data_IF_846962322915
#
_entry.id   IF_846962322915
#
_cell.length_a   1.000
_cell.length_b   1.000
_cell.length_c   1.000
_cell.angle_alpha   90.00
_cell.angle_beta   90.00
_cell.angle_gamma   90.00
#
_symmetry.space_group_name_H-M   'P 1'
#
loop_
_entity.id
_entity.type
_entity.pdbx_description
1 polymer ?
#
# COMPACT_ATOMS: atom_id res chain seq x y z
N UNK A 1 -13.90 9.06 26.59
CA UNK A 1 -12.83 8.60 25.57
C UNK A 1 -12.74 10.05 24.83
N UNK A 2 -11.65 10.24 23.99
CA UNK A 2 -11.14 11.86 24.13
C UNK A 2 -11.25 11.70 22.62
N UNK A 3 -12.12 12.70 22.38
CA UNK A 3 -11.70 13.51 20.83
C UNK A 3 -10.27 13.38 19.90
N UNK A 4 -10.51 13.70 18.97
CA UNK A 4 -9.04 13.22 17.90
C UNK A 4 -9.34 14.63 17.02
N UNK A 5 -8.70 15.19 16.87
CA UNK A 5 -7.86 16.48 16.09
C UNK A 5 -7.18 16.15 15.26
N UNK A 6 -7.20 16.26 13.59
CA UNK A 6 -6.43 16.08 12.74
C UNK A 6 -6.08 17.33 11.69
N UNK A 7 -5.36 17.81 11.49
CA UNK A 7 -5.05 18.11 9.80
C UNK A 7 -3.31 18.12 9.27
N UNK A 8 -3.51 17.35 7.79
CA UNK A 8 -1.94 17.05 7.45
C UNK A 8 -1.43 18.73 6.96
N UNK A 9 -0.38 18.89 7.85
CA UNK A 9 0.37 20.15 7.48
C UNK A 9 1.79 20.10 5.98
N UNK A 10 1.40 19.23 5.70
CA UNK A 10 1.50 19.13 4.37
C UNK A 10 3.18 18.66 4.52
N UNK A 11 4.08 18.66 5.85
CA UNK A 11 5.38 18.58 6.02
C UNK A 11 6.76 17.66 6.01
N UNK A 12 5.85 16.50 5.03
CA UNK A 12 6.41 15.51 4.53
C UNK A 12 7.40 14.73 5.30
N UNK A 13 7.40 14.56 6.63
CA UNK A 13 7.68 13.95 7.64
C UNK A 13 7.20 12.31 7.97
N UNK A 14 6.31 12.48 7.34
CA UNK A 14 5.36 11.15 7.65
C UNK A 14 5.08 10.55 6.33
N UNK A 15 5.87 11.29 4.73
CA UNK A 15 5.51 10.57 3.64
C UNK A 15 7.15 9.74 3.13
N UNK A 16 7.01 8.63 4.16
CA UNK A 16 8.21 7.81 4.12
C UNK A 16 7.31 6.25 3.97
N UNK A 17 8.32 5.05 3.54
CA UNK A 17 7.87 3.69 3.26
C UNK A 17 7.02 3.40 2.49
N UNK A 18 6.58 2.42 2.27
CA UNK A 18 5.15 1.70 1.79
C UNK A 18 3.69 2.53 1.74
N UNK A 19 3.76 2.98 0.35
CA UNK A 19 2.10 3.78 0.52
C UNK A 19 1.40 2.91 -0.17
N UNK A 20 -0.14 2.10 0.63
CA UNK A 20 -0.89 1.15 -0.51
C UNK A 20 -1.50 2.00 -1.31
N UNK A 21 -1.87 1.68 -2.60
CA UNK A 21 -2.32 2.27 -3.80
C UNK A 21 -3.75 1.80 -4.19
N UNK A 22 -4.53 2.08 -4.49
CA UNK A 22 -5.66 1.53 -5.28
C UNK A 22 -5.19 1.25 -6.77
N UNK A 23 -5.89 0.16 -7.49
CA UNK A 23 -5.14 0.26 -8.88
C UNK A 23 -5.24 1.46 -9.85
N UNK A 24 -6.28 2.22 -10.00
CA UNK A 24 -6.27 3.65 -10.15
C UNK A 24 -5.31 4.58 -10.06
N UNK A 25 -4.85 4.60 -9.07
CA UNK A 25 -3.74 5.93 -8.40
C UNK A 25 -2.34 5.00 -8.39
N UNK A 26 -2.20 3.27 -8.40
CA UNK A 26 -1.09 3.19 -9.00
C UNK A 26 -1.13 3.32 -11.04
N UNK A 27 -1.61 2.93 -11.17
CA UNK A 27 -1.66 3.95 -13.00
C UNK A 27 -1.35 4.64 -13.12
N UNK A 28 -2.20 6.12 -12.09
CA UNK A 28 -2.54 7.61 -12.74
C UNK A 28 -0.95 7.95 -12.13
N UNK A 29 -0.10 7.48 -11.36
CA UNK A 29 1.12 7.48 -10.81
C UNK A 29 2.17 6.47 -11.25
N UNK A 30 2.02 6.35 -12.43
CA UNK A 30 3.41 5.08 -12.86
C UNK A 30 4.56 5.85 -13.20
N UNK A 31 4.54 7.03 -13.25
CA UNK A 31 5.64 7.82 -14.20
C UNK A 31 6.40 8.52 -12.57
N UNK A 32 6.00 8.30 -11.66
CA UNK A 32 6.15 8.62 -10.06
C UNK A 32 6.26 7.69 -8.94
N UNK A 33 5.94 6.85 -8.77
CA UNK A 33 5.75 5.45 -7.86
C UNK A 33 6.85 4.57 -8.23
N UNK A 34 7.48 3.45 -7.59
CA UNK A 34 8.49 2.42 -7.81
C UNK A 34 7.16 1.52 -7.32
N UNK A 35 6.53 0.86 -8.23
CA UNK A 35 5.52 0.32 -7.90
C UNK A 35 5.75 -0.97 -7.46
N UNK A 36 5.01 -1.72 -7.21
CA UNK A 36 5.11 -3.47 -6.44
C UNK A 36 3.87 -3.63 -6.53
N UNK A 37 3.63 -4.79 -5.54
CA UNK A 37 1.94 -5.19 -5.44
C UNK A 37 3.03 -6.23 -3.96
N UNK A 38 2.09 -6.02 -2.74
CA UNK A 38 2.53 -6.42 -1.32
C UNK A 38 1.47 -7.19 -1.58
N UNK A 39 1.69 -8.56 -0.30
CA UNK A 39 1.30 -9.66 0.48
C UNK A 39 1.60 -9.57 1.48
N UNK A 40 0.26 -8.97 2.80
CA UNK A 40 0.68 -9.02 3.80
C UNK A 40 -0.50 -9.82 4.45
N UNK A 41 0.26 -11.30 5.58
CA UNK A 41 -0.55 -12.22 6.10
C UNK A 41 -0.92 -11.61 7.12
N UNK A 42 -2.11 -12.06 7.79
CA UNK A 42 -2.85 -11.67 8.81
C UNK A 42 -3.30 -12.95 9.77
N UNK A 43 -2.87 -13.33 10.85
CA UNK A 43 -3.02 -14.61 11.54
C UNK A 43 -4.57 -14.17 11.69
N UNK A 44 -5.17 -15.64 11.81
CA UNK A 44 -6.54 -15.92 12.44
C UNK A 44 -6.33 -14.97 14.36
N UNK A 45 -7.23 -14.29 14.99
CA UNK A 45 -7.82 -13.71 15.96
C UNK A 45 -6.65 -12.67 16.04
N UNK A 46 -5.80 -12.20 14.89
CA UNK A 46 -5.98 -10.60 14.99
C UNK A 46 -6.76 -9.41 14.57
N UNK A 47 -6.97 -8.28 15.18
CA UNK A 47 -8.25 -7.38 15.24
C UNK A 47 -8.21 -7.02 13.28
N UNK A 48 -7.42 -7.00 12.77
CA UNK A 48 -7.79 -6.92 11.31
C UNK A 48 -8.17 -8.29 10.08
N UNK A 49 -8.32 -8.91 11.27
CA UNK A 49 -8.40 -10.80 10.51
C UNK A 49 -9.52 -10.99 9.82
N UNK A 50 -10.80 -10.20 10.07
CA UNK A 50 -12.29 -10.20 9.66
C UNK A 50 -12.36 -9.13 8.28
N UNK A 51 -11.79 -8.23 8.42
CA UNK A 51 -11.48 -7.07 7.81
C UNK A 51 -10.68 -7.34 6.31
N UNK A 52 -10.05 -8.51 6.21
CA UNK A 52 -8.74 -8.77 5.88
C UNK A 52 -9.51 -9.79 4.66
N UNK A 53 -10.20 -10.52 5.72
CA UNK A 53 -10.86 -11.87 4.80
C UNK A 53 -11.86 -11.30 4.03
N UNK A 54 -12.72 -9.93 4.35
CA UNK A 54 -13.79 -10.07 3.49
C UNK A 54 -12.85 -8.77 2.29
N UNK A 55 -11.74 -7.96 2.67
CA UNK A 55 -11.37 -7.78 1.57
C UNK A 55 -10.61 -8.11 0.35
N UNK A 56 -9.59 -8.99 0.86
CA UNK A 56 -7.86 -9.73 0.76
C UNK A 56 -8.68 -11.13 -0.28
N UNK A 57 -8.05 -12.39 0.08
CA UNK A 57 -7.80 -13.60 -0.23
C UNK A 57 -7.64 -14.41 1.18
N UNK A 58 -8.16 -15.78 1.16
CA UNK A 58 -7.88 -16.50 2.45
C UNK A 58 -7.23 -17.90 1.76
N UNK A 59 -6.41 -18.36 2.25
CA UNK A 59 -5.70 -19.41 2.63
C UNK A 59 -5.54 -20.62 3.94
N UNK A 60 -6.33 -21.55 3.07
CA UNK A 60 -6.75 -23.06 4.12
C UNK A 60 -5.07 -23.47 4.39
N UNK A 61 -4.62 -23.39 5.49
CA UNK A 61 -3.60 -23.85 6.42
C UNK A 61 -3.30 -25.58 6.83
N UNK A 62 -4.61 -26.09 6.41
CA UNK A 62 -4.89 -27.49 7.06
C UNK A 62 -5.35 -27.47 8.27
N UNK A 63 -5.64 -28.57 9.27
CA UNK A 63 -6.51 -28.66 10.57
C UNK A 63 -7.14 -27.41 11.05
N UNK A 64 -8.06 -26.64 10.31
CA UNK A 64 -8.72 -25.50 10.64
C UNK A 64 -8.38 -24.09 10.40
N UNK A 65 -6.84 -24.03 10.65
CA UNK A 65 -6.04 -22.60 10.03
C UNK A 65 -5.90 -22.03 9.06
N UNK A 66 -6.43 -20.94 9.25
CA UNK A 66 -6.43 -20.22 8.26
C UNK A 66 -5.91 -18.74 8.07
N UNK A 67 -4.94 -18.45 7.11
CA UNK A 67 -4.38 -17.02 6.74
C UNK A 67 -5.32 -16.17 6.06
N UNK A 68 -5.47 -14.99 6.43
CA UNK A 68 -6.19 -14.29 5.70
C UNK A 68 -4.76 -12.79 4.83
N UNK A 69 -4.50 -12.87 3.30
CA UNK A 69 -3.68 -12.13 2.93
C UNK A 69 -4.34 -10.91 2.40
N UNK A 70 -3.84 -9.77 2.68
CA UNK A 70 -4.52 -8.53 1.93
C UNK A 70 -3.44 -8.50 0.83
N UNK A 71 -3.73 -8.26 -0.50
CA UNK A 71 -3.25 -8.63 -1.62
C UNK A 71 -3.03 -6.94 -1.97
N UNK A 72 -2.45 -5.60 -2.05
CA UNK A 72 -2.41 -4.46 -2.30
C UNK A 72 -1.29 -4.09 -3.27
N UNK A 73 -1.78 -2.79 -4.58
CA UNK A 73 -0.56 -2.65 -5.10
C UNK A 73 0.14 -0.92 -3.90
N UNK A 74 1.63 -1.09 -4.31
CA UNK A 74 2.09 -0.29 -3.13
C UNK A 74 2.83 0.90 -4.18
N UNK A 75 3.60 1.90 -3.81
CA UNK A 75 4.48 2.67 -3.54
C UNK A 75 5.46 1.92 -2.90
N UNK A 76 6.23 1.65 -3.62
CA UNK A 76 7.51 0.12 -2.34
C UNK A 76 8.23 1.41 -2.43
N UNK A 77 9.07 2.15 -0.91
CA UNK A 77 9.66 3.15 -0.78
C UNK A 77 10.14 2.58 0.38
N UNK A 78 11.55 2.09 -0.06
CA UNK A 78 12.54 1.83 2.09
C UNK A 78 11.90 2.31 3.07
N UNK A 79 11.98 2.28 4.20
CA UNK A 79 11.62 3.31 5.12
C UNK A 79 12.89 4.25 5.42
N UNK A 80 13.66 4.51 5.09
CA UNK A 80 14.58 5.35 5.33
C UNK A 80 15.18 6.50 4.05
N UNK A 81 14.16 6.48 3.28
CA UNK A 81 13.99 7.15 1.56
C UNK A 81 12.33 7.95 2.02
N UNK A 82 12.58 9.02 1.36
CA UNK A 82 11.58 10.10 1.45
C UNK A 82 10.71 9.48 0.11
N UNK A 83 9.29 9.81 0.12
CA UNK A 83 8.45 9.90 -0.07
C UNK A 83 8.57 10.39 -2.35
N UNK A 84 8.67 9.90 -3.06
CA UNK A 84 8.92 10.89 -4.36
C UNK A 84 8.23 11.69 -4.74
N UNK A 85 7.30 11.96 -4.04
CA UNK A 85 6.58 13.26 -4.41
C UNK A 85 6.76 14.42 -3.92
N UNK A 86 7.78 14.59 -2.80
CA UNK A 86 8.57 15.15 -1.86
C UNK A 86 9.34 16.33 -2.57
N UNK A 87 8.88 17.28 -2.71
CA UNK A 87 9.98 18.51 -3.25
C UNK A 87 11.27 18.84 -2.80
N UNK A 88 12.18 19.91 -3.30
CA UNK A 88 13.41 19.80 -2.53
C UNK A 88 12.88 20.90 -1.36
N UNK A 89 11.94 21.56 -0.93
CA UNK A 89 11.07 22.18 0.51
C UNK A 89 10.73 21.19 1.32
N UNK A 90 10.55 20.21 0.97
CA UNK A 90 9.91 18.82 1.52
C UNK A 90 8.46 18.62 1.58
N UNK A 91 8.16 19.50 0.92
CA UNK A 91 6.34 19.63 0.62
C UNK A 91 5.85 18.82 -0.69
N UNK A 92 4.97 18.21 -0.48
CA UNK A 92 3.72 17.48 -1.38
C UNK A 92 3.65 18.03 -2.34
N UNK A 93 4.24 17.56 -3.48
CA UNK A 93 4.22 18.74 -4.66
C UNK A 93 2.69 18.25 -5.30
N UNK A 94 2.26 16.88 -5.13
CA UNK A 94 0.78 15.95 -6.14
C UNK A 94 -0.16 16.31 -4.48
N UNK A 95 0.16 17.54 -3.74
CA UNK A 95 -1.07 17.74 -2.79
C UNK A 95 -2.58 18.06 -3.16
N UNK A 96 -2.69 18.24 -4.19
CA UNK A 96 -3.97 18.69 -4.76
C UNK A 96 -4.44 17.24 -5.43
N UNK A 97 -3.93 16.08 -6.01
CA UNK A 97 -3.98 15.34 -6.92
C UNK A 97 -3.36 13.78 -5.85
N UNK A 98 -3.49 13.57 -4.80
CA UNK A 98 -2.68 12.62 -3.87
C UNK A 98 -3.46 11.29 -3.95
N UNK A 99 -3.27 10.27 -3.97
CA UNK A 99 -3.69 8.97 -3.88
C UNK A 99 -4.72 8.69 -2.93
N UNK A 100 -5.46 8.01 -3.35
CA UNK A 100 -6.86 8.40 -1.93
C UNK A 100 -5.87 7.62 -0.54
N UNK A 101 -5.28 7.25 -0.91
CA UNK A 101 -4.46 6.40 1.07
C UNK A 101 -4.20 7.34 1.58
N UNK A 102 -3.48 8.64 0.47
CA UNK A 102 -3.19 10.17 1.30
C UNK A 102 -4.22 11.14 1.92
N UNK A 103 -5.49 11.08 0.98
CA UNK A 103 -6.29 12.07 1.48
C UNK A 103 -7.17 11.00 2.77
N UNK A 104 -7.20 10.10 3.25
CA UNK A 104 -7.67 9.23 3.75
C UNK A 104 -7.15 9.43 5.19
N UNK A 105 -5.97 10.10 5.45
CA UNK A 105 -4.92 10.12 6.17
C UNK A 105 -5.51 11.05 7.33
N UNK A 106 -5.49 10.38 8.85
CA UNK A 106 -4.98 9.33 9.51
C UNK A 106 -5.19 7.89 9.22
N UNK A 107 -7.12 7.59 8.81
CA UNK A 107 -7.29 6.35 8.60
C UNK A 107 -7.24 5.40 8.14
N UNK A 108 -7.06 3.89 8.16
CA UNK A 108 -7.35 3.27 7.60
C UNK A 108 -7.97 2.48 7.11
N UNK A 109 -8.59 2.50 5.78
CA UNK A 109 -9.85 2.19 4.84
C UNK A 109 -10.41 0.84 4.83
N UNK A 110 -8.96 -0.01 5.41
CA UNK A 110 -9.04 -1.28 4.87
C UNK A 110 -9.05 -1.73 6.72
N UNK A 111 -9.33 -1.17 7.54
CA UNK A 111 -9.38 -1.33 9.06
C UNK A 111 -10.89 -0.98 9.39
N UNK A 112 -11.31 -2.00 10.54
CA UNK A 112 -13.02 -1.39 10.95
C UNK A 112 -12.86 0.23 11.57
N UNK A 113 -13.68 0.91 11.29
CA UNK A 113 -13.73 2.25 12.10
C UNK A 113 -13.67 2.48 13.44
N UNK A 114 -14.11 1.29 14.13
CA UNK A 114 -13.90 1.34 15.45
C UNK A 114 -12.40 1.40 16.38
N UNK A 115 -11.49 0.83 14.86
CA UNK A 115 -9.91 0.42 15.20
C UNK A 115 -8.84 1.66 14.82
N UNK A 116 -9.59 2.51 14.61
CA UNK A 116 -8.57 3.59 14.34
C UNK A 116 -8.24 4.41 15.67
N UNK A 117 -8.07 4.70 16.38
CA UNK A 117 -7.77 5.71 17.42
C UNK A 117 -5.99 5.97 17.52
N UNK A 118 -5.54 4.56 17.81
CA UNK A 118 -3.73 4.60 17.78
C UNK A 118 -3.19 5.07 16.55
N UNK A 119 -3.77 5.51 15.57
CA UNK A 119 -3.72 6.26 14.00
C UNK A 119 -3.98 7.32 13.95
N UNK A 120 -4.42 8.06 14.91
CA UNK A 120 -4.58 9.65 14.99
C UNK A 120 -3.46 10.19 15.78
N UNK A 121 -2.26 9.18 16.33
CA UNK A 121 -1.07 9.47 17.62
C UNK A 121 -0.01 9.66 16.38
N UNK A 122 0.15 10.98 15.95
CA UNK A 122 1.75 10.98 15.27
C UNK A 122 2.79 10.13 16.06
N UNK A 123 3.56 9.85 15.34
CA UNK A 123 5.02 9.48 15.48
C UNK A 123 5.91 10.64 16.12
N UNK A 124 7.00 10.56 17.04
CA UNK A 124 7.98 11.53 17.56
C UNK A 124 8.10 11.79 16.05
N UNK A 125 8.27 13.68 16.22
CA UNK A 125 9.19 14.19 14.71
C UNK A 125 7.89 14.82 14.17
N UNK A 126 6.84 13.54 13.71
CA UNK A 126 5.90 14.25 13.23
C UNK A 126 5.47 15.61 13.85
N UNK A 127 5.10 16.69 12.30
CA UNK A 127 4.62 18.06 12.20
C UNK A 127 3.04 17.78 12.01
N UNK A 128 1.89 16.96 11.97
CA UNK A 128 0.78 16.92 11.60
C UNK A 128 0.13 17.98 13.09
N UNK A 129 -0.79 18.41 12.82
CA UNK A 129 -1.52 19.69 13.45
C UNK A 129 -2.60 18.37 14.37
N UNK A 130 -2.46 18.17 15.55
CA UNK A 130 -3.40 17.62 15.92
C UNK A 130 -3.89 18.22 18.05
N UNK A 131 -3.69 19.83 17.38
CA UNK A 131 -4.16 20.76 18.71
C UNK A 131 -6.05 20.69 18.31
N UNK A 132 -6.47 21.51 19.27
CA UNK A 132 -8.18 21.52 19.05
C UNK A 132 -8.42 22.68 18.46
N UNK A 133 -7.35 23.20 17.56
CA UNK A 133 -7.33 24.21 16.32
C UNK A 133 -8.03 23.42 15.39
N UNK A 134 -7.22 21.87 15.31
CA UNK A 134 -7.67 21.14 13.63
C UNK A 134 -8.48 20.78 13.59
N UNK A 135 -9.30 20.08 12.53
CA UNK A 135 -10.64 19.47 12.74
C UNK A 135 -10.63 18.35 13.74
N UNK A 136 -11.85 18.44 14.11
CA UNK A 136 -12.54 17.18 14.90
C UNK A 136 -12.38 15.69 13.82
N UNK A 137 -11.84 14.76 13.78
CA UNK A 137 -11.56 13.68 12.98
C UNK A 137 -12.31 12.79 13.32
N UNK A 138 -12.24 12.42 14.70
CA UNK A 138 -12.67 11.08 15.39
C UNK A 138 -13.32 11.42 17.22
N UNK A 139 -14.84 11.11 17.06
CA UNK A 139 -14.96 11.01 18.25
C UNK A 139 -16.34 9.95 18.14
N UNK A 140 -16.56 9.22 19.54
CA UNK A 140 -16.90 8.24 20.07
C UNK A 140 -16.68 6.77 19.37
N UNK A 141 -16.07 6.42 18.71
CA UNK A 141 -15.66 5.51 17.58
C UNK A 141 -15.82 5.75 16.38
N UNK A 142 -16.00 6.56 16.07
CA UNK A 142 -16.46 7.06 14.48
C UNK A 142 -15.72 8.27 13.87
N UNK A 143 -15.61 7.90 13.04
CA UNK A 143 -15.11 9.24 12.06
C UNK A 143 -15.94 10.47 11.54
N UNK A 144 -15.45 11.70 11.68
CA UNK A 144 -16.37 12.55 11.90
C UNK A 144 -16.70 13.04 10.14
N UNK A 145 -16.01 13.66 9.53
CA UNK A 145 -15.92 13.75 7.91
C UNK A 145 -15.40 12.44 7.16
N UNK A 146 -16.45 11.81 6.46
CA UNK A 146 -16.16 10.55 5.90
C UNK A 146 -16.03 9.88 4.75
N UNK A 147 -15.94 11.20 3.95
CA UNK A 147 -15.74 11.20 2.64
C UNK A 147 -14.45 10.62 1.45
N UNK A 148 -13.44 10.71 2.37
CA UNK A 148 -12.07 10.60 1.61
C UNK A 148 -11.67 8.88 2.38
N UNK A 149 -12.17 8.77 3.66
CA UNK A 149 -12.48 7.31 4.44
C UNK A 149 -13.54 6.19 3.10
N UNK A 150 -14.48 6.19 2.85
CA UNK A 150 -15.63 5.75 1.97
C UNK A 150 -15.17 6.00 0.54
N UNK A 151 -14.82 6.91 0.21
CA UNK A 151 -14.20 6.83 -1.06
C UNK A 151 -13.23 5.89 -1.69
N UNK A 152 -11.83 5.52 -0.33
CA UNK A 152 -11.17 4.67 -0.42
C UNK A 152 -11.46 3.04 -0.30
N UNK A 153 -12.36 3.48 0.70
CA UNK A 153 -13.22 1.80 0.97
C UNK A 153 -13.70 1.53 -0.16
N UNK A 154 -14.48 2.32 -1.19
CA UNK A 154 -15.15 1.96 -2.53
C UNK A 154 -14.19 1.02 -3.14
N UNK A 155 -12.95 2.06 -3.43
CA UNK A 155 -12.12 1.77 -4.39
C UNK A 155 -11.43 0.23 -4.11
N UNK A 156 -11.13 0.35 -2.73
CA UNK A 156 -10.62 -1.07 -2.44
C UNK A 156 -11.12 -2.24 -2.56
N UNK A 157 -12.83 -1.81 -2.34
CA UNK A 157 -13.79 -3.49 -2.63
C UNK A 157 -13.76 -3.24 -4.40
N UNK A 158 -13.74 -2.31 -4.72
CA UNK A 158 -13.58 -1.93 -6.40
C UNK A 158 -12.55 -2.85 -7.11
N UNK A 159 -11.05 -2.76 -6.64
CA UNK A 159 -10.06 -3.34 -7.32
C UNK A 159 -10.29 -5.04 -6.62
N UNK A 160 -10.89 -5.47 -5.37
CA UNK A 160 -10.59 -6.32 -4.62
C UNK A 160 -10.82 -7.91 -5.54
N UNK A 161 -12.00 -8.06 -6.65
CA UNK A 161 -12.25 -9.07 -7.31
C UNK A 161 -10.71 -9.19 -8.16
N UNK A 162 -10.43 -8.27 -8.52
CA UNK A 162 -9.47 -8.39 -9.47
C UNK A 162 -7.80 -9.09 -9.13
N UNK A 163 -7.79 -8.44 -7.66
CA UNK A 163 -6.14 -8.82 -6.57
C UNK A 163 -6.75 -9.68 -6.18
N UNK A 164 -7.86 -10.57 -5.64
CA UNK A 164 -8.17 -11.77 -5.44
C UNK A 164 -8.06 -13.02 -6.25
N UNK A 165 -8.50 -12.79 -7.33
CA UNK A 165 -8.05 -13.44 -8.97
C UNK A 165 -6.48 -13.72 -8.98
N UNK A 166 -5.56 -12.78 -8.72
CA UNK A 166 -4.12 -11.99 -9.16
C UNK A 166 -3.94 -12.90 -8.05
N UNK A 167 -4.29 -12.80 -6.67
CA UNK A 167 -3.47 -13.68 -5.58
C UNK A 167 -3.86 -15.17 -5.73
N UNK A 168 -4.91 -15.55 -5.91
CA UNK A 168 -5.33 -17.06 -5.97
C UNK A 168 -4.22 -17.47 -6.85
N UNK A 169 -3.92 -17.16 -8.05
CA UNK A 169 -3.04 -17.62 -9.25
C UNK A 169 -1.31 -17.19 -8.74
N UNK A 170 -0.93 -16.41 -7.96
CA UNK A 170 0.32 -15.73 -7.47
C UNK A 170 0.88 -17.23 -6.73
N UNK A 171 -0.24 -17.39 -5.64
CA UNK A 171 0.22 -17.83 -4.54
C UNK A 171 0.61 -19.54 -4.58
N UNK A 172 0.76 -20.47 -5.64
CA UNK A 172 0.47 -21.49 -5.97
C UNK A 172 2.09 -21.85 -6.80
N UNK A 173 2.27 -20.50 -7.48
CA UNK A 173 2.91 -20.73 -8.91
C UNK A 173 4.23 -20.05 -8.43
N UNK A 174 4.45 -19.21 -7.24
CA UNK A 174 5.39 -18.07 -6.63
C UNK A 174 5.65 -18.88 -5.67
N UNK A 175 7.14 -19.73 -6.00
CA UNK A 175 8.65 -20.21 -5.02
C UNK A 175 8.62 -19.21 -3.53
N UNK A 176 7.95 -20.19 -2.93
CA UNK A 176 8.51 -19.44 -1.18
C UNK A 176 7.32 -18.42 -0.81
N UNK A 177 6.27 -17.82 -2.17
CA UNK A 177 5.73 -17.09 -1.48
C UNK A 177 4.71 -17.12 -0.49
N UNK A 178 4.15 -18.27 -0.17
CA UNK A 178 3.12 -19.07 1.05
C UNK A 178 4.21 -19.41 1.74
N UNK A 179 5.07 -20.06 1.97
CA UNK A 179 5.79 -20.54 3.23
C UNK A 179 6.25 -18.93 3.44
N UNK A 180 6.87 -17.61 2.86
CA UNK A 180 7.14 -16.75 3.44
C UNK A 180 6.01 -15.95 3.75
N UNK A 181 4.89 -15.98 3.28
CA UNK A 181 3.58 -15.06 4.53
C UNK A 181 3.25 -16.01 5.78
N UNK A 182 3.68 -17.19 5.59
CA UNK A 182 3.07 -18.44 7.01
C UNK A 182 4.16 -18.04 8.12
N UNK A 183 5.50 -17.68 7.46
CA UNK A 183 6.46 -17.33 8.47
C UNK A 183 6.58 -15.58 9.04
N UNK A 184 5.95 -14.99 8.13
CA UNK A 184 5.88 -13.55 8.71
C UNK A 184 4.87 -13.32 9.69
N UNK A 185 3.25 -13.83 9.24
CA UNK A 185 2.09 -14.17 9.90
C UNK A 185 2.50 -14.90 11.57
N UNK A 186 3.62 -15.52 11.87
CA UNK A 186 4.08 -15.83 13.28
C UNK A 186 5.03 -14.61 13.84
N UNK A 187 5.05 -13.26 12.98
CA UNK A 187 6.55 -12.58 13.82
C UNK A 187 5.13 -11.16 14.07
N UNK A 188 5.91 -10.76 15.49
CA UNK A 188 4.67 -9.53 16.15
C UNK A 188 4.56 -8.15 15.35
N UNK A 189 5.91 -7.94 14.11
CA UNK A 189 5.79 -7.10 13.93
C UNK A 189 4.98 -7.07 12.02
N UNK A 190 4.63 -8.37 12.10
CA UNK A 190 4.45 -8.53 11.00
C UNK A 190 5.33 -8.54 9.97
N UNK A 191 4.52 -8.32 8.35
CA UNK A 191 5.23 -7.71 7.51
C UNK A 191 4.87 -8.29 5.82
N UNK A 192 5.56 -7.89 5.49
CA UNK A 192 5.09 -8.37 3.52
C UNK A 192 5.72 -9.16 2.90
N UNK A 193 5.76 -10.14 2.07
CA UNK A 193 5.63 -10.73 0.53
C UNK A 193 5.58 -9.63 -0.77
N UNK A 194 7.29 -8.92 -1.34
CA UNK A 194 6.37 -8.27 -2.24
C UNK A 194 6.80 -9.02 -3.67
N UNK A 195 6.35 -8.58 -4.21
CA UNK A 195 6.42 -8.99 -6.15
C UNK A 195 6.23 -7.57 -7.25
N UNK A 196 6.98 -7.72 -8.05
CA UNK A 196 6.76 -6.59 -9.14
C UNK A 196 5.48 -6.41 -9.78
N UNK A 197 5.06 -4.82 -10.01
CA UNK A 197 3.99 -4.74 -10.62
C UNK A 197 3.87 -5.12 -11.82
N UNK A 198 4.64 -5.39 -12.96
CA UNK A 198 4.42 -6.20 -13.91
C UNK A 198 3.88 -7.07 -13.89
N UNK A 199 4.28 -8.11 -12.51
CA UNK A 199 3.33 -9.48 -12.24
C UNK A 199 1.55 -9.50 -12.39
N UNK A 200 1.37 -8.42 -11.83
CA UNK A 200 -0.33 -7.66 -12.05
C UNK A 200 -0.68 -6.77 -13.19
N UNK A 201 0.10 -6.19 -13.52
CA UNK A 201 -0.28 -5.53 -14.95
C UNK A 201 -0.42 -6.47 -15.92
N UNK A 202 0.11 -7.33 -16.11
CA UNK A 202 -0.41 -8.59 -17.44
C UNK A 202 -2.34 -9.13 -16.96
N UNK A 203 -2.12 -9.10 -16.14
CA UNK A 203 -3.61 -9.15 -15.86
C UNK A 203 -4.45 -8.47 -15.40
N UNK A 204 -4.16 -6.66 -15.75
CA UNK A 204 -5.24 -5.72 -15.61
C UNK A 204 -5.72 -5.72 -17.32
N UNK A 205 -7.53 -6.15 -17.35
CA UNK A 205 -7.97 -5.40 -18.44
C UNK A 205 -8.38 -3.89 -18.97
N UNK A 206 -7.71 -3.66 -19.66
CA UNK A 206 -8.67 -2.98 -20.35
C UNK A 206 -7.09 -1.58 -20.08
N UNK A 207 -5.81 -2.07 -19.75
CA UNK A 207 -4.75 -1.19 -19.58
C UNK A 207 -4.26 -1.11 -20.59
N UNK A 208 -3.55 0.14 -20.94
CA UNK A 208 -1.94 -0.23 -21.93
C UNK A 208 -0.99 -0.15 -21.43
N UNK A 209 -0.23 -1.37 -21.08
CA UNK A 209 0.49 -2.41 -20.75
C UNK A 209 2.23 -1.87 -20.83
N UNK A 210 1.82 -1.66 -22.32
CA UNK A 210 3.05 -0.40 -22.87
C UNK A 210 3.46 0.56 -22.45
N UNK A 211 2.37 1.43 -22.60
CA UNK A 211 2.56 2.65 -21.61
C UNK A 211 2.91 2.35 -20.19
N UNK A 212 2.37 1.53 -19.42
CA UNK A 212 2.95 1.47 -17.79
C UNK A 212 4.26 1.28 -17.98
N UNK A 213 4.25 0.16 -18.53
CA UNK A 213 5.53 -0.33 -18.45
C UNK A 213 7.03 0.57 -19.14
N UNK A 214 6.49 1.63 -19.68
CA UNK A 214 7.30 2.42 -20.67
C UNK A 214 7.43 3.58 -19.13
N UNK A 215 6.56 3.82 -18.24
CA UNK A 215 6.64 5.01 -17.38
C UNK A 215 7.06 4.17 -16.21
N UNK A 216 6.95 3.11 -15.87
CA UNK A 216 7.85 2.83 -14.58
C UNK A 216 9.02 1.81 -14.97
N UNK A 217 9.83 1.68 -15.99
CA UNK A 217 11.11 1.03 -15.95
C UNK A 217 12.28 2.20 -15.75
N UNK A 218 11.78 3.50 -16.45
CA UNK A 218 13.23 4.70 -15.54
C UNK A 218 13.04 5.12 -14.10
N UNK A 219 11.90 4.83 -13.61
CA UNK A 219 11.54 5.26 -12.22
C UNK A 219 12.10 4.12 -11.76
N UNK A 220 12.02 2.62 -12.03
CA UNK A 220 12.65 1.37 -10.96
C UNK A 220 14.33 1.17 -11.21
N UNK A 221 14.49 1.96 -12.10
CA UNK A 221 16.06 1.99 -12.71
C UNK A 221 16.75 3.22 -11.79
N UNK A 222 15.96 4.49 -12.10
CA UNK A 222 16.63 5.16 -10.69
C UNK A 222 16.83 4.43 -9.50
N UNK A 223 15.39 3.46 -8.66
CA UNK A 223 15.41 3.44 -7.61
C UNK A 223 16.63 2.43 -7.23
N UNK A 224 16.54 1.68 -8.20
CA UNK A 224 18.12 0.57 -8.10
C UNK A 224 19.03 1.32 -7.69
N UNK A 225 19.43 2.36 -8.78
CA UNK A 225 20.72 3.27 -8.76
C UNK A 225 21.12 3.64 -7.11
N UNK A 226 20.05 4.51 -6.29
CA UNK A 226 19.76 4.92 -5.17
C UNK A 226 19.79 4.12 -4.22
N UNK A 227 20.15 2.57 -4.54
CA UNK A 227 19.16 1.91 -2.87
C UNK A 227 20.66 0.98 -2.95
N UNK A 228 20.43 0.21 -2.20
CA UNK A 228 21.59 -0.59 -1.65
C UNK A 228 21.21 -2.07 -1.07
N UNK A 229 21.80 -3.43 -1.37
CA UNK A 229 21.69 -4.61 -0.74
C UNK A 229 20.39 -5.31 -1.15
N UNK A 230 19.67 -5.83 -0.70
CA UNK A 230 18.26 -6.34 -1.01
C UNK A 230 17.20 -5.44 -1.78
N UNK A 231 17.25 -4.24 -1.52
CA UNK A 231 16.45 -3.59 -2.22
C UNK A 231 16.86 -3.03 -3.48
N UNK A 232 18.17 -3.05 -3.29
CA UNK A 232 19.07 -2.24 -4.88
C UNK A 232 18.46 -3.28 -5.81
N UNK A 233 18.40 -5.40 -5.31
CA UNK A 233 18.47 -6.10 -6.17
C UNK A 233 16.65 -6.16 -6.56
N UNK A 234 16.00 -6.25 -5.48
CA UNK A 234 14.52 -5.83 -5.97
C UNK A 234 14.19 -4.82 -7.16
N UNK A 235 14.65 -3.87 -7.28
CA UNK A 235 14.56 -2.44 -7.98
C UNK A 235 15.14 -3.25 -9.53
N UNK A 236 16.49 -3.90 -9.13
CA UNK A 236 17.07 -4.21 -10.62
C UNK A 236 15.67 -5.51 -11.00
N UNK A 237 14.86 -6.50 -10.25
CA UNK A 237 14.62 -7.22 -10.58
C UNK A 237 13.48 -6.68 -11.28
N UNK A 238 12.27 -5.49 -10.59
CA UNK A 238 11.40 -5.15 -11.10
C UNK A 238 11.71 -3.72 -12.27
N UNK A 239 12.57 -3.59 -12.73
CA UNK A 239 12.98 -3.16 -13.98
C UNK A 239 13.10 -3.75 -15.04
N UNK A 240 13.68 -5.08 -14.54
CA UNK A 240 14.00 -6.22 -15.76
C UNK A 240 12.53 -6.47 -16.47
N UNK A 241 11.98 -6.91 -15.56
CA UNK A 241 10.53 -7.28 -15.66
C UNK A 241 9.54 -6.32 -16.75
N UNK A 242 9.48 -4.82 -16.13
CA UNK A 242 9.12 -3.81 -17.21
C UNK A 242 9.82 -3.73 -18.32
N UNK A 243 10.54 -4.15 -18.58
CA UNK A 243 12.07 -4.01 -19.76
C UNK A 243 11.65 -5.56 -20.51
N UNK A 244 11.15 -6.80 -20.10
CA UNK A 244 10.79 -7.93 -20.57
C UNK A 244 9.56 -7.22 -21.47
N UNK A 245 8.63 -6.64 -20.70
CA UNK A 245 7.29 -6.39 -21.58
C UNK A 245 7.28 -5.35 -22.70
N UNK A 246 8.20 -4.50 -22.30
CA UNK A 246 8.54 -3.30 -23.64
C UNK A 246 9.30 -4.39 -24.60
N UNK A 247 10.10 -5.42 -24.56
CA UNK A 247 10.58 -6.17 -25.52
C UNK A 247 9.41 -7.13 -26.43
N UNK A 248 8.67 -7.42 -25.46
CA UNK A 248 7.15 -8.58 -25.83
C UNK A 248 6.73 -8.10 -27.54
N UNK A 249 6.68 -6.97 -27.71
CA UNK A 249 6.13 -6.37 -29.10
C UNK A 249 6.73 -6.40 -30.39
#
# INVERSE_FOLDING_TARGET
MADRHFACTACGKCCTGRLALTIPDALAHADLFPLAVAFSPVAAGAKAFAATKRLGVTVALGRKKELAVRVTPVAFIPPAMACPALGGDGLCTIHATKPLRCRAMPFLAWRDETDQDHLLVPRPGWACDVSAAAPLVYEGKRIAQREDFEAELAAIQADGPVLRRYAEQMLPITPGLLDGLIKLAGKPAGGDMVLGFATLLKRLPEVDKQAVAAAQAPVLAAWAERTQGDDRARFQMFAAEMGRMLASV
#
